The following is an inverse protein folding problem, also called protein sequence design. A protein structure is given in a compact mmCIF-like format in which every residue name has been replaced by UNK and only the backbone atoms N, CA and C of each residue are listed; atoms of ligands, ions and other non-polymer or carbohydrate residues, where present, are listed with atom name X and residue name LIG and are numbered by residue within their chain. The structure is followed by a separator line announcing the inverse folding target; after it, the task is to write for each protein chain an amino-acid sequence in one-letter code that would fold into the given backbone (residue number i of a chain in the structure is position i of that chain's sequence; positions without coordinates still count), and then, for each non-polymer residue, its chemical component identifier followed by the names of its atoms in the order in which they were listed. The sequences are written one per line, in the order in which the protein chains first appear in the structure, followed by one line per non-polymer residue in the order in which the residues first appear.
data_IF_296556648412
#
_entry.id   IF_296556648412
#
_cell.length_a   1.000
_cell.length_b   1.000
_cell.length_c   1.000
_cell.angle_alpha   90.00
_cell.angle_beta   90.00
_cell.angle_gamma   90.00
#
_symmetry.space_group_name_H-M   'P 1'
#
loop_
_entity.id
_entity.type
_entity.pdbx_description
1 polymer ?
#
# COMPACT_ATOMS: atom_id res chain seq x y z
N UNK A 1 -1.70 -24.14 35.72
CA UNK A 1 -0.18 -23.80 35.30
C UNK A 1 -0.05 -23.74 34.18
N UNK A 2 0.40 -22.49 34.44
CA UNK A 2 0.96 -21.47 33.43
C UNK A 2 2.12 -21.67 32.79
N UNK A 3 2.07 -22.55 31.36
CA UNK A 3 3.53 -22.73 31.00
C UNK A 3 4.24 -21.71 30.67
N UNK A 4 5.14 -20.75 31.07
CA UNK A 4 5.93 -19.51 31.00
C UNK A 4 6.75 -19.99 29.90
N UNK A 5 6.85 -19.61 29.00
CA UNK A 5 7.28 -20.12 27.58
C UNK A 5 8.74 -19.47 27.67
N UNK A 6 9.77 -20.13 27.90
CA UNK A 6 11.46 -19.75 27.87
C UNK A 6 11.59 -18.71 26.49
N UNK A 7 12.58 -17.40 27.21
CA UNK A 7 12.55 -17.01 25.95
C UNK A 7 13.22 -17.25 24.86
N UNK A 8 13.17 -17.37 23.57
CA UNK A 8 13.66 -18.22 22.57
C UNK A 8 14.59 -17.15 22.43
N UNK A 9 15.79 -17.95 21.90
CA UNK A 9 17.01 -17.21 21.10
C UNK A 9 17.01 -16.50 19.95
N UNK A 10 17.31 -15.40 19.41
CA UNK A 10 16.93 -14.34 19.18
C UNK A 10 18.33 -14.62 17.67
N UNK A 11 17.48 -15.85 16.86
CA UNK A 11 18.65 -15.81 15.66
C UNK A 11 18.83 -14.84 14.85
N UNK A 12 20.00 -14.23 15.04
CA UNK A 12 20.54 -13.38 13.90
C UNK A 12 20.43 -13.80 13.09
N UNK A 13 20.02 -13.11 11.42
CA UNK A 13 19.80 -13.03 10.34
C UNK A 13 21.01 -13.22 9.31
N UNK A 14 21.55 -14.10 9.55
CA UNK A 14 23.03 -14.26 9.21
C UNK A 14 23.29 -15.63 7.85
N UNK A 15 22.35 -16.60 8.31
CA UNK A 15 22.56 -17.79 7.16
C UNK A 15 21.41 -17.47 6.37
N UNK A 16 21.57 -18.18 5.11
CA UNK A 16 20.89 -18.95 3.90
C UNK A 16 20.01 -19.79 3.96
N UNK A 17 18.99 -19.34 3.59
CA UNK A 17 17.71 -20.42 3.52
C UNK A 17 17.22 -21.39 4.49
N UNK A 18 16.09 -21.14 5.23
CA UNK A 18 14.94 -22.11 5.35
C UNK A 18 14.73 -22.81 4.46
N UNK A 19 14.50 -23.86 4.61
CA UNK A 19 14.34 -25.24 3.61
C UNK A 19 12.58 -25.66 3.37
N UNK A 20 12.20 -24.17 3.36
CA UNK A 20 10.48 -24.51 3.20
C UNK A 20 10.23 -23.29 2.65
N UNK A 21 10.64 -22.00 2.52
CA UNK A 21 10.86 -21.05 1.52
C UNK A 21 9.92 -20.98 0.02
N UNK A 22 8.77 -20.50 -0.26
CA UNK A 22 8.79 -20.96 -1.51
C UNK A 22 8.77 -19.41 -2.47
N UNK A 23 10.03 -20.12 -3.90
CA UNK A 23 10.35 -18.81 -4.61
C UNK A 23 9.39 -18.21 -4.92
N UNK A 24 10.17 -16.74 -4.96
CA UNK A 24 9.20 -15.80 -5.80
C UNK A 24 9.49 -15.42 -7.38
N UNK A 25 8.82 -15.86 -8.19
CA UNK A 25 9.26 -15.22 -9.78
C UNK A 25 8.65 -13.84 -10.22
N UNK A 26 9.54 -12.88 -9.78
CA UNK A 26 8.16 -11.63 -10.09
C UNK A 26 7.41 -11.39 -10.93
N UNK A 27 8.08 -11.48 -12.07
CA UNK A 27 7.14 -11.41 -13.59
C UNK A 27 6.41 -12.40 -13.92
N UNK A 28 5.90 -13.51 -13.45
CA UNK A 28 5.47 -14.64 -13.81
C UNK A 28 3.99 -14.45 -13.79
N UNK A 29 3.40 -14.77 -15.26
CA UNK A 29 2.38 -14.84 -15.54
C UNK A 29 1.15 -15.54 -14.98
N UNK A 30 1.17 -15.95 -14.35
CA UNK A 30 0.61 -16.98 -13.31
C UNK A 30 0.80 -16.69 -12.13
N UNK A 31 -0.47 -16.58 -10.89
CA UNK A 31 -0.22 -16.34 -9.31
C UNK A 31 1.03 -18.09 -9.24
N UNK A 32 0.38 -18.71 -8.96
CA UNK A 32 1.06 -20.31 -8.91
C UNK A 32 2.85 -19.91 -9.35
N UNK A 33 3.25 -19.74 -10.75
CA UNK A 33 4.11 -19.22 -10.94
C UNK A 33 4.96 -18.38 -10.60
N UNK A 34 4.57 -16.95 -10.33
CA UNK A 34 4.96 -15.75 -9.13
C UNK A 34 5.30 -16.23 -7.74
N UNK A 35 4.37 -17.07 -6.94
CA UNK A 35 4.73 -17.77 -5.57
C UNK A 35 3.83 -16.35 -4.64
N UNK A 36 3.72 -16.91 -3.51
CA UNK A 36 3.19 -15.59 -2.49
C UNK A 36 4.12 -15.14 -2.24
N UNK A 37 4.32 -13.88 -1.51
CA UNK A 37 4.64 -12.93 -0.59
C UNK A 37 4.58 -13.56 0.52
N UNK A 38 5.24 -14.04 1.42
CA UNK A 38 5.81 -14.58 2.85
C UNK A 38 6.58 -14.03 3.64
N UNK A 39 5.93 -13.05 4.37
CA UNK A 39 6.77 -11.75 5.61
C UNK A 39 6.18 -12.03 6.74
N UNK A 40 5.92 -13.27 7.14
CA UNK A 40 5.72 -14.02 8.21
C UNK A 40 6.71 -13.81 9.71
N UNK A 41 6.34 -13.48 10.56
CA UNK A 41 6.66 -13.39 12.30
C UNK A 41 7.06 -14.62 12.99
N UNK A 42 6.13 -15.54 12.31
CA UNK A 42 5.67 -17.07 13.02
C UNK A 42 6.75 -18.29 12.57
N UNK A 43 6.29 -18.77 11.63
CA UNK A 43 7.44 -19.65 10.86
C UNK A 43 8.70 -18.97 10.23
N UNK A 44 9.69 -18.69 10.40
CA UNK A 44 10.55 -18.13 9.62
C UNK A 44 11.52 -18.78 8.40
N UNK A 45 11.29 -20.00 8.40
CA UNK A 45 11.98 -20.79 7.70
C UNK A 45 10.46 -20.57 6.45
N UNK A 46 9.97 -20.37 6.35
CA UNK A 46 8.82 -20.36 5.06
C UNK A 46 9.04 -18.74 4.50
N UNK A 47 9.30 -17.83 5.41
CA UNK A 47 9.59 -16.32 4.94
C UNK A 47 10.81 -16.38 3.57
N UNK A 48 10.26 -15.49 2.55
CA UNK A 48 10.71 -15.12 1.28
C UNK A 48 10.89 -13.67 1.12
N UNK A 49 10.87 -12.89 1.85
CA UNK A 49 11.35 -11.23 1.94
C UNK A 49 12.19 -10.89 2.79
N UNK A 50 12.01 -9.39 2.77
CA UNK A 50 12.76 -8.77 3.72
C UNK A 50 11.55 -8.11 4.28
N UNK A 51 11.72 -8.08 5.71
CA UNK A 51 10.80 -7.16 6.41
C UNK A 51 9.70 -8.05 6.70
N UNK A 52 8.70 -7.75 7.32
CA UNK A 52 7.14 -8.32 7.81
C UNK A 52 5.90 -7.63 7.12
N UNK A 53 4.76 -8.27 6.85
CA UNK A 53 3.71 -8.00 6.65
C UNK A 53 3.33 -6.44 7.27
N UNK A 54 2.37 -5.69 6.63
CA UNK A 54 1.78 -4.61 7.73
C UNK A 54 3.53 -3.75 8.04
N UNK A 55 4.45 -4.04 7.68
CA UNK A 55 5.48 -3.49 7.76
C UNK A 55 5.32 -1.96 8.92
N UNK A 56 4.96 -0.64 8.21
CA UNK A 56 4.73 0.48 9.10
C UNK A 56 3.80 -0.06 10.16
N UNK A 57 3.15 -0.83 10.46
CA UNK A 57 2.48 -1.24 12.03
C UNK A 57 3.10 -2.14 12.84
N UNK A 58 4.45 -2.91 12.17
CA UNK A 58 4.68 -3.82 12.50
C UNK A 58 5.41 -4.09 14.32
N UNK A 59 5.85 -2.30 14.49
CA UNK A 59 5.66 -2.13 15.72
C UNK A 59 4.64 -1.92 16.92
N UNK A 60 3.57 -1.55 15.93
CA UNK A 60 2.46 -1.69 17.17
C UNK A 60 2.17 -3.06 17.48
N UNK A 61 2.18 -3.75 16.17
CA UNK A 61 2.17 -5.34 16.22
C UNK A 61 2.75 -5.64 17.31
N UNK A 62 4.28 -5.40 17.52
CA UNK A 62 5.19 -6.42 18.44
C UNK A 62 5.41 -5.56 19.97
N UNK A 63 5.03 -4.08 19.75
CA UNK A 63 4.06 -4.06 21.35
C UNK A 63 2.48 -4.56 22.03
N UNK A 64 2.26 -5.23 21.18
CA UNK A 64 0.71 -5.56 21.16
C UNK A 64 1.33 -7.11 21.55
N UNK A 65 2.14 -7.60 21.25
CA UNK A 65 2.62 -9.08 21.24
C UNK A 65 3.48 -9.32 23.02
N UNK A 66 4.28 -7.82 22.49
CA UNK A 66 4.88 -7.51 24.06
C UNK A 66 4.24 -7.34 25.27
N UNK A 67 2.89 -6.76 25.43
CA UNK A 67 1.53 -6.57 26.07
C UNK A 67 1.10 -7.61 27.01
N UNK A 68 0.77 -8.74 25.67
CA UNK A 68 0.14 -9.83 26.04
C UNK A 68 -1.33 -9.22 25.05
N UNK A 69 -1.07 -7.96 25.00
CA UNK A 69 -2.47 -7.84 23.73
C UNK A 69 -3.07 -8.99 22.63
N UNK A 70 -1.88 -9.25 22.18
CA UNK A 70 -1.96 -10.53 21.21
C UNK A 70 -1.25 -11.21 20.96
N UNK A 71 -1.58 -12.74 20.91
CA UNK A 71 -0.43 -13.58 21.09
C UNK A 71 0.20 -13.65 19.82
N UNK A 72 0.99 -14.18 19.95
CA UNK A 72 2.37 -14.46 19.26
C UNK A 72 2.38 -15.24 18.16
N UNK A 73 1.30 -16.37 18.05
CA UNK A 73 1.03 -17.03 16.76
C UNK A 73 -0.04 -17.02 16.35
N UNK A 74 -0.78 -15.72 16.68
CA UNK A 74 -2.23 -15.21 16.16
C UNK A 74 -1.68 -15.34 14.45
N UNK A 75 -2.53 -15.72 13.70
CA UNK A 75 -2.80 -15.95 12.83
C UNK A 75 -4.53 -14.92 11.90
N UNK A 76 -4.44 -14.04 10.95
CA UNK A 76 -5.34 -13.71 10.24
C UNK A 76 -6.43 -14.29 10.02
N UNK A 77 -8.01 -14.53 10.34
CA UNK A 77 -8.68 -14.85 9.85
C UNK A 77 -9.50 -14.53 8.43
N UNK A 78 -8.61 -15.26 7.21
CA UNK A 78 -9.37 -14.72 5.49
C UNK A 78 -10.67 -15.16 5.18
N UNK A 79 -11.52 -15.61 6.43
CA UNK A 79 -13.07 -15.88 5.98
C UNK A 79 -13.75 -14.24 5.45
N UNK A 80 -14.21 -14.51 4.40
CA UNK A 80 -15.23 -13.24 4.11
C UNK A 80 -14.13 -12.30 3.09
N UNK A 81 -13.08 -12.34 3.35
CA UNK A 81 -12.11 -10.68 3.00
C UNK A 81 -11.90 -10.79 1.37
N UNK A 82 -12.01 -11.94 0.99
CA UNK A 82 -12.60 -11.48 -0.59
C UNK A 82 -12.91 -10.13 -1.12
N UNK A 83 -12.21 -9.73 -2.04
CA UNK A 83 -12.22 -8.13 -2.97
C UNK A 83 -14.07 -8.16 -3.44
N UNK A 84 -14.30 -7.04 -3.37
CA UNK A 84 -15.69 -6.35 -3.85
C UNK A 84 -15.38 -6.68 -4.98
N UNK A 85 -14.31 -6.32 -5.73
CA UNK A 85 -14.14 -6.21 -7.34
C UNK A 85 -13.08 -6.63 -7.78
N UNK A 86 -12.81 -7.93 -8.48
CA UNK A 86 -11.75 -8.17 -9.20
C UNK A 86 -11.13 -7.16 -9.94
N UNK A 87 -9.49 -6.71 -9.42
CA UNK A 87 -8.79 -6.19 -10.37
C UNK A 87 -8.08 -6.99 -11.37
N UNK A 88 -8.08 -7.42 -12.54
CA UNK A 88 -6.65 -8.11 -13.59
C UNK A 88 -7.59 -9.74 -13.37
N UNK A 89 -6.43 -10.31 -13.87
CA UNK A 89 -4.96 -10.01 -14.33
C UNK A 89 -4.91 -9.13 -15.32
N UNK A 90 -3.92 -8.13 -15.73
CA UNK A 90 -3.58 -7.59 -17.22
C UNK A 90 -2.32 -7.93 -17.27
N UNK A 91 -1.96 -8.13 -19.06
CA UNK A 91 -0.60 -8.38 -19.72
C UNK A 91 0.76 -7.79 -19.07
N UNK A 92 -0.05 -6.57 -18.95
CA UNK A 92 1.71 -5.62 -18.15
C UNK A 92 1.77 -5.97 -16.85
N UNK A 93 0.95 -7.10 -16.21
CA UNK A 93 1.55 -7.63 -14.40
C UNK A 93 2.38 -8.61 -14.87
N UNK A 94 2.89 -9.16 -16.29
CA UNK A 94 3.67 -10.29 -16.51
C UNK A 94 4.96 -9.62 -17.18
N UNK A 95 5.01 -8.60 -17.69
CA UNK A 95 5.88 -7.50 -18.16
C UNK A 95 6.75 -7.06 -17.12
N UNK A 96 8.05 -7.79 -17.31
CA UNK A 96 9.21 -7.15 -16.13
C UNK A 96 9.47 -6.01 -16.34
N UNK A 97 9.76 -5.16 -15.02
CA UNK A 97 9.80 -3.75 -14.83
C UNK A 97 9.02 -3.01 -14.89
N UNK A 98 7.23 -3.56 -15.33
CA UNK A 98 6.55 -2.39 -15.24
C UNK A 98 5.46 -2.41 -13.93
N UNK A 99 5.78 -3.57 -12.83
CA UNK A 99 4.97 -3.26 -11.65
C UNK A 99 6.49 -4.04 -10.52
N UNK A 100 6.94 -2.95 -9.91
CA UNK A 100 7.85 -3.36 -9.14
C UNK A 100 7.97 -3.17 -7.51
N UNK A 101 6.77 -2.08 -7.30
CA UNK A 101 6.40 -1.72 -5.65
C UNK A 101 5.41 -1.90 -5.00
N UNK A 102 4.71 -2.94 -5.58
CA UNK A 102 3.47 -3.56 -5.43
C UNK A 102 3.55 -5.38 -5.85
N UNK A 103 2.49 -5.71 -5.09
CA UNK A 103 2.27 -7.26 -5.41
C UNK A 103 0.82 -7.52 -6.02
N UNK A 104 0.86 -7.41 -7.32
CA UNK A 104 -0.17 -7.27 -8.37
C UNK A 104 -1.07 -8.60 -7.80
N UNK A 105 -1.39 -9.59 -7.21
CA UNK A 105 -1.63 -10.67 -6.82
C UNK A 105 -1.94 -10.69 -5.11
N UNK A 106 -2.15 -9.49 -4.45
CA UNK A 106 -1.97 -9.62 -3.28
C UNK A 106 -3.66 -9.15 -2.70
N UNK A 107 -4.49 -8.97 -3.84
CA UNK A 107 -6.10 -8.95 -3.54
C UNK A 107 -6.40 -10.47 -3.01
N UNK A 108 -5.87 -10.97 -3.96
CA UNK A 108 -6.66 -12.15 -3.83
C UNK A 108 -6.17 -13.76 -3.69
N UNK A 109 -5.42 -13.60 -2.35
CA UNK A 109 -3.96 -14.17 -2.11
C UNK A 109 -5.03 -15.21 -1.19
N UNK A 110 -6.34 -14.60 -0.71
CA UNK A 110 -7.00 -16.22 0.19
C UNK A 110 -7.48 -17.38 -1.04
N UNK A 111 -7.79 -16.70 -2.21
CA UNK A 111 -8.40 -17.73 -3.50
C UNK A 111 -7.05 -18.67 -4.13
N UNK A 112 -6.08 -17.49 -4.81
CA UNK A 112 -5.01 -18.27 -5.63
C UNK A 112 -4.08 -18.65 -4.73
N UNK A 113 -3.89 -18.50 -3.22
CA UNK A 113 -2.97 -19.35 -2.64
C UNK A 113 -3.65 -20.42 -1.52
N UNK A 114 -4.57 -20.77 -1.89
CA UNK A 114 -5.33 -21.92 -0.76
C UNK A 114 -4.83 -22.75 -0.17
N UNK A 115 -3.85 -23.15 -1.44
CA UNK A 115 -3.79 -25.04 -0.55
C UNK A 115 -2.31 -24.26 0.07
N UNK A 116 -1.44 -23.29 -0.51
CA UNK A 116 -0.55 -23.15 0.64
C UNK A 116 -0.80 -22.71 1.86
N UNK A 117 -2.26 -21.76 1.96
CA UNK A 117 -2.50 -21.67 3.00
C UNK A 117 -3.19 -22.38 3.86
N UNK A 118 -4.11 -23.79 3.86
CA UNK A 118 -3.96 -24.87 4.34
C UNK A 118 -2.93 -25.86 4.89
N UNK A 119 -1.73 -25.35 4.21
CA UNK A 119 -0.24 -26.28 4.24
C UNK A 119 0.11 -25.40 5.37
N UNK A 120 -0.58 -24.27 5.50
CA UNK A 120 0.17 -23.60 7.19
C UNK A 120 1.14 -22.16 6.83
N UNK A 121 1.08 -21.85 5.74
CA UNK A 121 1.71 -21.04 5.30
C UNK A 121 1.31 -19.49 6.01
N UNK A 122 1.43 -18.75 6.37
CA UNK A 122 1.50 -17.32 6.90
C UNK A 122 1.23 -16.33 5.68
N UNK A 123 0.28 -16.43 4.78
CA UNK A 123 0.61 -15.69 3.33
C UNK A 123 -0.52 -14.59 4.04
N UNK A 124 -0.07 -13.07 3.58
CA UNK A 124 -1.62 -12.03 4.11
C UNK A 124 -1.56 -10.87 2.77
N UNK A 125 -3.09 -10.89 2.44
CA UNK A 125 -2.69 -10.12 1.69
C UNK A 125 -2.29 -8.36 1.66
N UNK A 126 -2.03 -8.27 0.81
CA UNK A 126 -1.00 -6.82 0.46
C UNK A 126 -1.95 -5.85 -0.29
N UNK A 127 -3.07 -6.09 -0.36
CA UNK A 127 -3.92 -5.50 -1.23
C UNK A 127 -5.07 -5.70 -0.50
N UNK A 128 -6.31 -5.13 -0.26
CA UNK A 128 -7.98 -5.20 0.03
C UNK A 128 -8.76 -4.23 -0.89
N UNK A 129 -9.84 -4.50 -1.30
CA UNK A 129 -10.75 -3.83 -1.81
C UNK A 129 -12.31 -4.06 -1.50
N UNK A 130 -12.53 -2.62 -1.63
CA UNK A 130 -14.05 -2.60 -0.73
C UNK A 130 -15.02 -1.31 -1.18
N UNK A 131 -16.33 -1.26 -1.43
CA UNK A 131 -16.87 -0.19 -1.80
C UNK A 131 -17.31 0.37 -0.52
N UNK A 132 -17.58 1.64 -0.77
CA UNK A 132 -17.88 2.87 0.07
C UNK A 132 -18.36 3.85 -0.22
N UNK A 133 -19.25 4.47 0.71
CA UNK A 133 -19.82 6.08 0.66
C UNK A 133 -18.71 6.94 0.85
N UNK A 134 -18.14 7.76 0.56
CA UNK A 134 -17.26 8.85 0.76
C UNK A 134 -18.04 10.51 0.46
N UNK A 135 -18.28 10.82 2.08
CA UNK A 135 -18.75 12.12 2.27
C UNK A 135 -17.51 13.56 2.42
N UNK A 136 -17.91 14.47 1.91
CA UNK A 136 -16.93 15.63 1.89
C UNK A 136 -17.63 16.62 2.08
N UNK A 137 -17.31 17.49 2.92
CA UNK A 137 -18.09 19.05 2.98
C UNK A 137 -18.16 19.78 1.40
N UNK A 138 -17.16 19.67 1.05
CA UNK A 138 -16.93 20.19 -0.75
C UNK A 138 -17.68 19.43 -1.41
N UNK A 139 -17.66 18.20 -1.44
CA UNK A 139 -19.17 17.37 -2.65
C UNK A 139 -20.23 18.38 -2.36
N UNK A 140 -20.92 18.06 -1.04
CA UNK A 140 -21.68 18.35 -0.61
C UNK A 140 -22.03 20.15 -0.76
N UNK A 141 -20.87 21.06 -0.75
CA UNK A 141 -21.59 22.50 -1.38
C UNK A 141 -21.24 22.18 -2.63
N UNK A 142 -20.12 21.81 -3.53
CA UNK A 142 -20.70 21.84 -5.14
C UNK A 142 -22.13 21.03 -5.44
N UNK A 143 -22.72 20.10 -4.86
CA UNK A 143 -23.86 20.08 -4.93
C UNK A 143 -25.12 21.17 -4.26
N UNK A 144 -24.95 21.99 -3.90
CA UNK A 144 -25.96 23.27 -3.53
C UNK A 144 -25.54 24.16 -4.36
N UNK A 145 -24.26 24.37 -4.20
CA UNK A 145 -23.65 25.33 -5.59
C UNK A 145 -24.40 24.82 -7.32
N UNK A 146 -24.88 23.89 -7.48
CA UNK A 146 -25.06 23.07 -8.56
C UNK A 146 -24.15 23.43 -9.61
N UNK A 147 -22.70 23.08 -8.89
CA UNK A 147 -21.25 22.26 -9.89
C UNK A 147 -21.46 20.48 -10.04
N UNK A 148 -22.07 20.05 -9.22
CA UNK A 148 -22.50 18.99 -9.29
C UNK A 148 -23.36 18.57 -9.11
N UNK A 149 -24.10 17.58 -9.83
CA UNK A 149 -25.47 17.00 -9.62
C UNK A 149 -25.70 15.39 -9.54
N UNK A 150 -26.62 14.85 -8.23
CA UNK A 150 -26.58 14.03 -7.97
C UNK A 150 -27.59 13.06 -8.88
N UNK A 151 -26.72 11.65 -9.10
CA UNK A 151 -27.23 11.02 -10.05
C UNK A 151 -28.10 9.44 -9.57
N UNK A 152 -27.84 9.06 -8.35
CA UNK A 152 -28.03 8.29 -7.15
C UNK A 152 -27.24 6.75 -7.42
N UNK A 153 -26.10 6.79 -8.27
CA UNK A 153 -24.99 6.19 -9.04
C UNK A 153 -24.03 6.27 -8.75
N UNK A 154 -23.65 7.77 -8.90
CA UNK A 154 -22.04 8.08 -8.46
C UNK A 154 -21.70 8.73 -7.39
N UNK A 155 -22.85 9.62 -7.27
CA UNK A 155 -23.46 10.98 -6.24
C UNK A 155 -24.46 10.92 -5.96
N UNK A 156 -24.88 10.90 -4.56
CA UNK A 156 -26.15 10.70 -3.96
C UNK A 156 -26.67 12.14 -3.42
N UNK A 157 -27.99 12.40 -3.15
CA UNK A 157 -28.40 13.20 -3.63
C UNK A 157 -28.48 13.87 -1.72
N UNK A 158 -27.31 13.43 -1.03
CA UNK A 158 -27.16 13.60 0.12
C UNK A 158 -25.57 14.05 -0.10
N UNK A 159 -24.48 13.99 -1.30
CA UNK A 159 -23.43 14.74 -1.17
C UNK A 159 -22.26 13.33 -0.78
N UNK A 160 -22.71 12.05 -0.74
CA UNK A 160 -22.04 11.52 -0.64
C UNK A 160 -21.68 10.63 -1.97
N UNK A 161 -20.72 10.60 -2.16
CA UNK A 161 -19.74 9.59 -3.53
C UNK A 161 -19.44 8.41 -3.46
N UNK A 162 -20.12 7.12 -4.41
CA UNK A 162 -19.82 5.85 -4.82
C UNK A 162 -18.30 5.68 -5.24
N UNK A 163 -17.84 5.04 -3.95
CA UNK A 163 -16.58 4.63 -4.38
C UNK A 163 -16.17 3.15 -4.66
N UNK A 164 -14.75 2.21 -5.15
CA UNK A 164 -14.51 1.43 -4.98
C UNK A 164 -13.36 2.20 -4.60
N UNK A 165 -13.08 1.46 -3.09
CA UNK A 165 -11.36 1.69 -2.26
C UNK A 165 -10.76 0.14 -2.10
N UNK A 166 -9.15 0.68 -2.59
CA UNK A 166 -8.26 0.07 -2.84
C UNK A 166 -6.91 0.07 -1.93
N UNK A 167 -7.14 -0.46 -0.70
CA UNK A 167 -5.96 -0.53 0.38
C UNK A 167 -4.25 -1.00 -0.42
N UNK A 168 -3.50 -0.75 -0.45
CA UNK A 168 -2.20 -0.97 -0.87
C UNK A 168 -1.10 -0.87 -0.39
N UNK A 169 -0.46 -2.25 0.62
CA UNK A 169 0.94 -1.92 0.93
C UNK A 169 2.17 -2.23 -0.09
N UNK A 170 2.89 -1.58 0.35
CA UNK A 170 4.30 -1.69 -0.80
C UNK A 170 4.98 -2.81 -0.42
N UNK A 171 5.37 -3.42 -1.64
CA UNK A 171 6.10 -4.65 -2.11
C UNK A 171 6.84 -4.09 -2.78
N UNK A 172 8.45 -4.29 -2.59
CA UNK A 172 9.65 -3.72 -3.30
C UNK A 172 10.06 -4.72 -3.88
N UNK A 173 10.18 -5.36 -5.10
CA UNK A 173 11.21 -6.11 -6.42
C UNK A 173 12.84 -5.44 -6.49
N UNK A 174 13.46 -5.55 -5.29
CA UNK A 174 15.18 -4.79 -5.38
C UNK A 174 15.60 -4.43 -6.54
N UNK A 175 15.81 -5.81 -7.36
CA UNK A 175 16.38 -5.50 -8.75
C UNK A 175 16.08 -4.84 -9.63
N UNK A 176 14.77 -4.84 -9.60
CA UNK A 176 13.91 -3.53 -10.54
C UNK A 176 13.54 -2.36 -10.38
N UNK A 177 13.87 -1.88 -8.79
CA UNK A 177 13.60 -0.31 -8.10
C UNK A 177 15.13 -0.22 -8.10
N UNK A 178 16.19 -0.98 -7.81
CA UNK A 178 17.33 -0.06 -8.41
C UNK A 178 17.71 0.05 -9.55
N UNK A 179 17.19 -0.72 -10.30
CA UNK A 179 16.87 -0.12 -12.14
C UNK A 179 16.31 1.08 -12.22
N UNK A 180 15.33 1.94 -11.62
CA UNK A 180 14.31 2.86 -11.41
C UNK A 180 15.48 3.91 -11.19
N UNK A 181 16.31 3.67 -9.87
CA UNK A 181 17.27 4.67 -9.50
C UNK A 181 18.37 5.02 -10.05
N UNK A 182 18.74 4.27 -11.22
CA UNK A 182 19.70 4.14 -11.74
C UNK A 182 20.76 3.60 -10.82
N UNK A 183 20.87 2.87 -10.19
CA UNK A 183 21.76 2.41 -9.19
C UNK A 183 21.93 0.71 -9.32
N UNK A 184 23.38 0.29 -8.84
CA UNK A 184 23.29 -1.81 -8.46
C UNK A 184 22.48 -2.03 -7.30
N UNK A 185 21.72 -3.12 -7.57
CA UNK A 185 20.59 -3.59 -6.38
C UNK A 185 21.39 -3.84 -4.89
N UNK A 186 22.85 -4.37 -5.25
CA UNK A 186 23.81 -4.21 -4.14
C UNK A 186 23.95 -2.60 -3.47
N UNK A 187 24.21 -1.67 -4.27
CA UNK A 187 24.61 -0.06 -3.73
C UNK A 187 23.03 0.22 -3.03
N UNK A 188 22.10 -0.21 -3.86
CA UNK A 188 20.63 0.03 -2.88
C UNK A 188 20.70 -0.39 -1.77
N UNK A 189 20.81 -1.93 -1.52
CA UNK A 189 20.67 -2.06 -0.90
C UNK A 189 21.49 -2.19 0.35
N UNK A 190 22.59 -1.80 0.65
CA UNK A 190 23.58 -1.10 1.71
C UNK A 190 23.34 0.09 1.67
N UNK A 191 22.94 0.79 1.24
CA UNK A 191 22.50 2.04 1.01
C UNK A 191 20.70 2.19 2.34
N UNK A 192 20.06 1.76 2.08
CA UNK A 192 18.74 1.27 2.85
C UNK A 192 19.35 1.05 3.85
N UNK A 193 20.41 -0.67 3.82
CA UNK A 193 20.37 -0.42 5.47
C UNK A 193 21.35 0.65 6.37
N UNK A 194 22.33 1.15 5.82
CA UNK A 194 22.79 2.62 6.80
C UNK A 194 21.77 3.62 7.06
N UNK A 195 21.27 4.10 5.97
CA UNK A 195 20.06 5.25 6.15
C UNK A 195 19.08 4.59 7.09
N UNK A 196 18.11 3.22 7.10
CA UNK A 196 17.91 3.09 7.92
C UNK A 196 18.12 2.46 9.59
N UNK A 197 19.98 3.07 10.06
CA UNK A 197 20.26 2.54 11.25
C UNK A 197 20.26 0.80 11.33
N UNK A 198 20.75 0.05 10.43
CA UNK A 198 20.97 -1.18 10.16
C UNK A 198 19.86 -1.84 10.54
N UNK A 199 18.38 -1.41 10.27
CA UNK A 199 17.22 -2.20 10.95
C UNK A 199 17.37 -3.39 9.98
N UNK A 200 17.29 -3.99 8.65
CA UNK A 200 17.23 -4.80 8.21
C UNK A 200 18.79 -5.77 7.62
N UNK A 201 19.12 -6.53 8.40
CA UNK A 201 20.15 -6.99 8.69
C UNK A 201 19.92 -7.93 6.86
N UNK A 202 19.30 -8.58 6.63
CA UNK A 202 18.90 -9.05 5.48
C UNK A 202 19.18 -8.46 3.91
N UNK A 203 19.34 -7.27 4.19
CA UNK A 203 19.38 -6.37 2.75
C UNK A 203 20.86 -6.37 2.48
N UNK A 204 21.57 -6.76 3.57
CA UNK A 204 23.31 -6.97 3.20
C UNK A 204 23.53 -8.80 3.26
N UNK A 205 23.01 -8.84 4.07
CA UNK A 205 23.39 -10.62 4.42
C UNK A 205 22.27 -11.60 3.46
N UNK A 206 21.45 -11.17 2.91
CA UNK A 206 20.04 -12.12 1.92
C UNK A 206 20.06 -11.72 0.83
N UNK A 207 21.21 -12.27 -0.23
CA UNK A 207 20.81 -12.30 -1.40
C UNK A 207 19.63 -12.76 -2.42
N UNK A 208 19.47 -13.82 -1.69
CA UNK A 208 18.18 -14.72 -2.06
C UNK A 208 17.20 -13.93 -1.66
N UNK A 209 17.11 -13.22 -1.00
CA UNK A 209 15.57 -12.54 -0.75
C UNK A 209 15.65 -11.07 -1.48
N UNK A 210 14.99 -11.53 -2.89
CA UNK A 210 15.13 -10.32 -3.70
C UNK A 210 13.60 -9.26 -3.82
N UNK A 211 12.66 -9.54 -2.54
CA UNK A 211 11.92 -8.91 -2.58
C UNK A 211 12.14 -8.39 -0.87
N UNK A 212 11.35 -6.77 -1.13
CA UNK A 212 11.31 -6.24 0.17
C UNK A 212 10.19 -5.35 0.75
N UNK A 213 9.61 -5.75 2.46
CA UNK A 213 8.39 -5.37 2.72
C UNK A 213 8.79 -3.71 3.65
N UNK A 214 8.98 -2.55 2.70
CA UNK A 214 9.29 -1.48 3.43
C UNK A 214 8.38 -1.05 4.64
N UNK A 215 8.61 -0.64 5.11
CA UNK A 215 7.91 0.20 6.92
C UNK A 215 7.12 1.05 6.60
N UNK A 216 7.12 1.37 5.29
CA UNK A 216 6.70 2.76 4.81
C UNK A 216 5.38 2.96 5.03
N UNK A 217 4.28 4.33 4.50
CA UNK A 217 2.91 4.73 3.92
C UNK A 217 2.88 3.77 3.01
N UNK A 218 1.55 2.95 2.55
CA UNK A 218 0.73 2.52 1.55
C UNK A 218 0.10 3.40 0.69
N UNK A 219 -0.74 3.11 -0.10
CA UNK A 219 -1.30 4.02 -0.73
C UNK A 219 -2.92 3.46 -0.62
N UNK A 220 -3.68 4.52 -0.73
CA UNK A 220 -5.33 4.35 -0.87
C UNK A 220 -5.72 4.92 -2.04
N UNK A 221 -6.24 4.07 -3.18
CA UNK A 221 -6.83 4.34 -4.29
C UNK A 221 -8.50 4.46 -4.18
N UNK A 222 -8.88 5.54 -5.24
CA UNK A 222 -10.48 5.68 -5.06
C UNK A 222 -10.86 5.75 -6.00
N UNK A 223 -11.66 4.70 -6.67
CA UNK A 223 -12.30 4.40 -7.88
C UNK A 223 -13.78 5.05 -7.95
N UNK A 224 -13.87 5.72 -9.18
CA UNK A 224 -15.29 6.67 -9.33
C UNK A 224 -16.08 5.35 -10.46
N UNK A 225 -17.05 5.11 -10.57
CA UNK A 225 -17.16 4.28 -11.83
C UNK A 225 -17.08 2.31 -11.73
N UNK A 226 -16.21 2.18 -12.69
CA UNK A 226 -16.56 0.42 -12.22
C UNK A 226 -14.59 0.35 -12.81
N UNK A 227 -14.05 -0.46 -11.90
CA UNK A 227 -13.09 -0.80 -11.80
C UNK A 227 -12.20 -1.54 -13.07
N UNK A 228 -12.95 -2.49 -13.80
CA UNK A 228 -12.37 -2.80 -15.13
C UNK A 228 -12.31 -1.78 -16.05
N UNK A 229 -12.58 -0.47 -15.89
CA UNK A 229 -12.76 0.66 -16.91
C UNK A 229 -11.65 1.00 -17.01
N UNK A 230 -11.02 1.44 -15.54
CA UNK A 230 -9.73 1.93 -15.71
C UNK A 230 -8.54 0.84 -16.35
N UNK A 231 -8.76 -0.13 -17.33
CA UNK A 231 -7.75 -1.03 -17.86
C UNK A 231 -8.20 -0.46 -19.23
N UNK A 232 -9.21 -0.04 -19.17
CA UNK A 232 -9.83 0.19 -21.03
C UNK A 232 -9.66 1.93 -21.46
N UNK A 233 -8.42 1.83 -22.60
CA UNK A 233 -8.23 2.80 -23.40
C UNK A 233 -9.24 3.73 -23.73
N UNK A 234 -10.19 2.66 -24.29
CA UNK A 234 -11.31 3.52 -24.56
C UNK A 234 -12.09 4.28 -23.81
N UNK A 235 -12.15 4.31 -22.56
CA UNK A 235 -13.01 4.72 -22.03
C UNK A 235 -11.87 6.14 -21.06
N UNK A 236 -12.67 7.43 -20.70
CA UNK A 236 -12.27 8.65 -20.44
C UNK A 236 -11.78 8.63 -18.98
N UNK A 237 -10.44 8.17 -18.53
CA UNK A 237 -9.86 8.27 -17.22
C UNK A 237 -9.44 9.83 -16.98
N UNK A 238 -10.37 10.08 -15.78
CA UNK A 238 -9.83 11.47 -14.63
C UNK A 238 -8.88 10.65 -13.81
N UNK A 239 -8.25 11.30 -13.68
CA UNK A 239 -6.83 10.63 -13.07
C UNK A 239 -6.27 11.79 -11.55
N UNK A 240 -6.07 11.62 -10.41
CA UNK A 240 -4.89 12.15 -9.72
C UNK A 240 -4.66 11.12 -8.83
N UNK A 241 -3.03 11.54 -8.52
CA UNK A 241 -2.07 11.18 -8.16
C UNK A 241 -1.84 12.34 -6.96
N UNK A 242 -1.94 12.06 -5.68
CA UNK A 242 -1.77 12.87 -4.37
C UNK A 242 -1.32 11.85 -3.66
N UNK A 243 -0.36 13.07 -2.71
CA UNK A 243 0.49 12.72 -1.73
C UNK A 243 0.12 13.54 -0.37
N UNK A 244 -0.56 12.25 0.86
CA UNK A 244 -0.62 13.42 1.76
C UNK A 244 -0.07 14.29 2.13
N UNK A 245 -1.23 15.19 2.89
CA UNK A 245 -0.94 16.27 3.52
C UNK A 245 -1.82 16.26 5.13
N UNK A 246 -1.65 15.98 5.87
CA UNK A 246 -1.79 16.16 7.14
C UNK A 246 -3.24 17.44 7.24
N UNK A 247 -1.79 18.72 7.66
CA UNK A 247 -3.22 19.84 7.88
C UNK A 247 -3.40 20.28 7.03
N UNK A 248 -3.63 19.99 5.55
CA UNK A 248 -4.38 20.52 4.76
C UNK A 248 -5.88 19.72 4.42
N UNK A 249 -5.35 18.40 3.77
CA UNK A 249 -6.27 17.80 3.34
C UNK A 249 -7.33 17.14 4.46
N UNK A 250 -6.86 17.23 6.36
CA UNK A 250 -7.80 16.95 7.12
C UNK A 250 -8.12 18.24 8.28
N UNK A 251 -7.28 19.73 8.07
CA UNK A 251 -7.64 20.89 8.49
C UNK A 251 -8.32 21.42 7.95
N UNK A 252 -7.37 21.81 6.64
CA UNK A 252 -8.08 23.06 6.29
C UNK A 252 -7.44 24.14 6.37
N UNK A 253 -5.54 23.58 6.50
CA UNK A 253 -4.50 24.84 7.25
C UNK A 253 -4.17 25.50 5.46
N UNK A 254 -4.19 27.15 5.95
CA UNK A 254 -3.90 27.66 4.47
C UNK A 254 -2.56 28.16 4.02
N UNK A 255 -1.56 27.38 4.57
CA UNK A 255 -0.61 27.78 4.48
C UNK A 255 0.05 26.81 3.27
N UNK A 256 -1.18 25.58 2.91
CA UNK A 256 -0.83 25.66 1.11
C UNK A 256 -2.14 24.67 0.64
N UNK A 257 -1.82 24.42 -0.55
CA UNK A 257 -3.18 24.41 -1.24
C UNK A 257 -3.55 22.32 -1.29
N UNK A 258 -2.95 21.69 -0.83
CA UNK A 258 -3.19 20.86 -0.95
C UNK A 258 -4.52 20.31 -0.94
N UNK A 259 -6.13 20.47 -0.10
CA UNK A 259 -6.92 20.31 0.30
C UNK A 259 -7.57 20.62 -1.27
N UNK A 260 -7.97 21.49 -2.02
CA UNK A 260 -8.04 22.60 -2.43
C UNK A 260 -8.35 21.68 -3.97
N UNK A 261 -6.90 21.14 -4.44
CA UNK A 261 -6.68 20.18 -5.38
C UNK A 261 -7.05 18.87 -5.58
N UNK A 262 -7.02 18.36 -3.93
CA UNK A 262 -8.07 16.67 -3.70
C UNK A 262 -9.26 16.98 -3.65
N UNK A 263 -9.96 17.71 -3.33
CA UNK A 263 -11.72 18.35 -3.68
C UNK A 263 -12.40 18.57 -4.79
N UNK A 264 -11.69 19.13 -5.97
CA UNK A 264 -11.41 19.42 -7.33
C UNK A 264 -11.48 18.25 -8.14
N UNK A 265 -10.20 17.56 -7.54
CA UNK A 265 -10.38 16.46 -8.18
C UNK A 265 -11.01 15.55 -8.44
N UNK A 266 -11.65 15.20 -7.06
CA UNK A 266 -12.97 14.21 -6.69
C UNK A 266 -14.20 14.85 -7.48
N UNK A 267 -14.57 16.00 -7.74
CA UNK A 267 -15.42 16.35 -8.21
C UNK A 267 -15.41 16.28 -9.99
N UNK A 268 -14.15 16.33 -10.64
CA UNK A 268 -13.79 15.89 -11.83
C UNK A 268 -14.12 14.65 -12.11
N UNK A 269 -13.69 13.74 -11.00
CA UNK A 269 -13.73 11.96 -11.06
C UNK A 269 -15.58 11.66 -10.70
N UNK A 270 -16.43 12.30 -10.43
CA UNK A 270 -17.33 12.23 -9.90
C UNK A 270 -18.20 12.77 -11.35
N UNK A 271 -17.67 13.77 -11.95
CA UNK A 271 -18.19 14.43 -13.43
C UNK A 271 -17.69 13.08 -14.29
N UNK A 272 -16.49 13.30 -14.50
CA UNK A 272 -15.80 11.73 -15.71
C UNK A 272 -16.82 10.67 -15.53
N UNK A 273 -17.38 10.09 -14.73
CA UNK A 273 -17.76 8.99 -14.28
C UNK A 273 -19.52 8.93 -14.35
N UNK A 274 -19.77 10.30 -14.58
CA UNK A 274 -21.30 10.79 -14.41
C UNK A 274 -21.24 10.76 -16.12
N UNK A 275 -19.49 10.97 -17.19
CA UNK A 275 -20.06 11.16 -18.71
C UNK A 275 -19.96 10.23 -19.29
N UNK A 276 -19.50 8.71 -18.47
CA UNK A 276 -19.50 7.84 -19.23
C UNK A 276 -18.10 7.18 -18.76
N UNK A 277 -17.06 8.01 -18.05
CA UNK A 277 -15.77 8.05 -18.25
C UNK A 277 -15.16 6.60 -16.63
N UNK A 278 -14.35 6.81 -16.22
CA UNK A 278 -13.99 6.32 -14.77
C UNK A 278 -13.27 7.48 -14.02
N UNK A 279 -13.18 7.57 -12.77
CA UNK A 279 -12.24 8.30 -12.20
C UNK A 279 -11.35 7.53 -11.27
N UNK A 280 -10.30 8.21 -10.97
CA UNK A 280 -9.42 7.48 -10.34
C UNK A 280 -8.41 8.54 -8.99
N UNK A 281 -8.72 8.51 -7.94
CA UNK A 281 -7.58 9.24 -6.99
C UNK A 281 -6.95 7.92 -6.04
N UNK A 282 -5.22 7.95 -6.39
CA UNK A 282 -4.55 7.81 -5.48
C UNK A 282 -3.80 8.28 -4.67
N UNK A 283 -4.16 8.17 -3.30
CA UNK A 283 -3.88 8.82 -2.39
C UNK A 283 -2.21 8.50 -1.86
N UNK A 284 -1.07 8.58 -1.58
CA UNK A 284 -0.39 8.18 -1.14
C UNK A 284 -0.20 8.55 0.34
N UNK A 285 0.27 7.81 1.03
CA UNK A 285 1.15 8.21 2.58
C UNK A 285 1.77 8.76 2.65
N UNK A 286 2.09 9.57 2.45
CA UNK A 286 3.53 10.30 2.28
C UNK A 286 3.46 11.42 1.92
N UNK A 287 3.71 12.15 3.92
CA UNK A 287 3.83 13.36 4.20
C UNK A 287 5.12 13.68 4.17
N UNK A 288 5.11 15.06 3.86
CA UNK A 288 6.26 15.71 3.72
C UNK A 288 7.35 16.26 2.21
N UNK A 289 6.64 15.27 1.28
CA UNK A 289 7.70 14.40 0.22
C UNK A 289 8.12 13.79 0.79
N UNK A 290 7.97 12.61 1.71
CA UNK A 290 8.67 11.36 2.72
C UNK A 290 9.35 12.14 3.44
N UNK A 291 9.59 13.59 3.63
CA UNK A 291 10.33 13.97 4.80
C UNK A 291 9.89 14.23 6.17
N UNK A 292 8.27 13.55 6.62
CA UNK A 292 8.20 13.62 7.30
C UNK A 292 7.25 15.29 7.78
N UNK A 293 6.27 15.08 8.95
CA UNK A 293 5.91 16.75 9.08
C UNK A 293 6.53 17.60 9.93
N UNK A 294 7.66 17.05 10.74
CA UNK A 294 8.27 17.94 11.77
C UNK A 294 9.19 19.04 10.76
N UNK A 295 10.01 18.35 9.55
CA UNK A 295 10.97 18.77 8.43
C UNK A 295 10.30 19.78 7.86
N UNK A 296 8.66 19.18 7.45
CA UNK A 296 8.04 20.17 6.73
C UNK A 296 7.81 21.34 7.44
N UNK A 297 7.01 21.52 8.31
CA UNK A 297 6.94 22.65 9.63
C UNK A 297 8.34 23.35 9.66
N UNK A 298 9.70 22.68 10.17
CA UNK A 298 10.73 23.67 9.77
C UNK A 298 11.07 24.51 8.33
N UNK A 299 10.69 23.77 7.63
CA UNK A 299 10.93 24.39 6.47
C UNK A 299 9.48 25.72 6.02
N UNK A 300 8.77 25.52 6.76
CA UNK A 300 8.04 26.66 6.94
C UNK A 300 8.23 27.94 7.52
N UNK A 301 8.70 27.45 8.65
CA UNK A 301 8.88 28.40 9.55
C UNK A 301 10.17 29.44 9.15
N UNK A 302 11.03 28.23 8.34
CA UNK A 302 11.99 28.71 7.33
C UNK A 302 11.98 30.48 6.54
N UNK A 303 11.02 29.80 5.86
CA UNK A 303 10.20 30.82 4.43
C UNK A 303 9.81 31.79 5.25
N UNK A 304 8.40 32.04 6.37
CA UNK A 304 7.89 32.83 6.81
C UNK A 304 9.62 34.00 7.82
N UNK A 305 10.35 33.32 7.80
CA UNK A 305 11.46 34.37 8.72
C UNK A 305 12.37 34.63 7.40
N UNK A 306 12.18 34.64 5.81
CA UNK A 306 12.94 34.83 4.88
C UNK A 306 12.42 36.66 4.88
N UNK A 307 13.76 37.25 4.64
CA UNK A 307 13.63 38.51 4.09
C UNK A 307 12.30 38.57 2.85
N UNK A 308 11.26 39.59 3.07
CA UNK A 308 10.40 39.45 1.85
C UNK A 308 9.34 38.20 1.34
N UNK A 309 9.09 37.38 2.74
CA UNK A 309 8.08 36.16 2.35
C UNK A 309 7.07 36.18 3.67
#
# INVERSE_FOLDING_TARGET
MSVESAPRHIRLTSHAGGHGAIPIHWAAATPQERGPVVGTTTNRSHRNVIGTHSGSYSVYRALAVASGALKASHKADLTNTSPTDIIGPYPQWSEPGRIVAMDPWGATVADVFSAELAAGYDIRPTIAVTQAHVILPEVIEALQSGRLKADGKYLTAGGAAMVTKVAVEPVWYLPEVAKRFGCTEADLRRVLFEETGGMYPELVTRSDLEVFLPPIGGLTAYIFGKPPDLANPDIELTARVHDECNGSDVFGSDICTCRPYLTHAIEECIQGAQRGGVGLVSYFRKEGRALGEVTKFLVYNARKRQVGG
#
